data_IF_314896464919
#
_entry.id   IF_314896464919
#
_cell.length_a   1.000
_cell.length_b   1.000
_cell.length_c   1.000
_cell.angle_alpha   90.00
_cell.angle_beta   90.00
_cell.angle_gamma   90.00
#
_symmetry.space_group_name_H-M   'P 1'
#
loop_
_entity.id
_entity.type
_entity.pdbx_description
1 polymer ?
#
# COMPACT_ATOMS: atom_id res chain seq x y z
N UNK A 1 77.39 70.31 -61.46
CA UNK A 1 76.72 69.65 -63.16
C UNK A 1 75.61 68.93 -62.36
N UNK A 2 74.42 69.61 -62.76
CA UNK A 2 73.16 68.28 -63.13
C UNK A 2 72.88 67.53 -61.72
N UNK A 3 71.51 67.84 -60.98
CA UNK A 3 70.43 67.14 -60.34
C UNK A 3 70.49 66.74 -59.29
N UNK A 4 70.25 67.16 -58.09
CA UNK A 4 69.89 66.58 -56.55
C UNK A 4 69.01 65.90 -56.38
N UNK A 5 69.21 64.63 -55.23
CA UNK A 5 68.34 64.36 -54.25
C UNK A 5 68.24 64.82 -52.96
N UNK A 6 67.20 64.86 -51.64
CA UNK A 6 66.98 65.43 -50.69
C UNK A 6 66.84 67.04 -50.63
N UNK A 7 66.52 67.00 -48.73
CA UNK A 7 65.03 66.94 -48.83
C UNK A 7 64.35 68.17 -48.21
N UNK A 8 63.05 67.52 -47.06
CA UNK A 8 62.38 68.35 -45.81
C UNK A 8 62.11 69.94 -46.31
N UNK A 9 60.46 70.50 -45.55
CA UNK A 9 60.30 70.86 -44.19
C UNK A 9 59.13 71.15 -44.15
N UNK A 10 58.53 70.66 -42.96
CA UNK A 10 57.09 71.40 -42.44
C UNK A 10 57.08 72.40 -41.70
N UNK A 11 55.93 73.01 -40.97
CA UNK A 11 55.21 72.78 -40.12
C UNK A 11 53.86 73.54 -40.33
N UNK A 12 53.01 73.81 -39.86
CA UNK A 12 52.31 72.91 -38.54
C UNK A 12 50.55 72.44 -38.16
N UNK A 13 50.60 72.04 -37.28
CA UNK A 13 49.80 71.44 -36.20
C UNK A 13 48.15 71.39 -36.38
N UNK A 14 47.78 70.20 -36.14
CA UNK A 14 46.64 70.03 -35.08
C UNK A 14 45.96 68.63 -34.43
N UNK A 15 45.75 68.10 -33.58
CA UNK A 15 45.78 67.41 -32.94
C UNK A 15 44.06 67.02 -32.79
N UNK A 16 43.63 65.58 -33.04
CA UNK A 16 42.49 65.17 -32.89
C UNK A 16 42.61 63.76 -32.70
N UNK A 17 42.33 63.87 -31.06
CA UNK A 17 41.97 62.52 -30.15
C UNK A 17 40.77 61.47 -30.19
N UNK A 18 40.95 60.83 -30.60
CA UNK A 18 39.66 59.46 -31.40
C UNK A 18 39.30 58.53 -29.96
N UNK A 19 38.15 59.13 -28.68
CA UNK A 19 37.90 57.66 -28.22
C UNK A 19 37.14 57.16 -28.31
N UNK A 20 36.96 55.91 -28.55
CA UNK A 20 36.49 54.90 -29.45
C UNK A 20 35.42 54.17 -27.92
N UNK A 21 34.37 55.07 -27.48
CA UNK A 21 33.62 54.59 -26.37
C UNK A 21 32.56 52.97 -27.45
N UNK A 22 33.03 51.77 -26.79
CA UNK A 22 32.22 50.79 -26.99
C UNK A 22 30.95 50.87 -26.69
N UNK A 23 30.19 51.34 -27.85
CA UNK A 23 28.62 51.15 -27.48
C UNK A 23 28.28 49.48 -27.43
N UNK A 24 27.93 48.88 -26.33
CA UNK A 24 27.10 47.62 -26.55
C UNK A 24 26.13 47.76 -27.03
N UNK A 25 25.48 46.92 -27.81
CA UNK A 25 24.49 46.56 -28.58
C UNK A 25 23.29 46.31 -27.31
N UNK A 26 22.39 47.11 -27.38
CA UNK A 26 21.22 46.91 -26.26
C UNK A 26 20.90 45.42 -26.15
N UNK A 27 20.42 44.60 -27.13
CA UNK A 27 20.12 43.21 -27.51
C UNK A 27 21.33 42.62 -26.56
N UNK A 28 22.05 42.66 -26.49
CA UNK A 28 23.43 42.24 -25.92
C UNK A 28 22.95 42.23 -24.44
N UNK A 29 23.13 43.51 -24.21
CA UNK A 29 22.74 43.51 -22.24
C UNK A 29 21.36 42.48 -21.65
N UNK A 30 20.20 42.67 -22.71
CA UNK A 30 18.97 42.39 -22.50
C UNK A 30 19.21 40.61 -22.34
N UNK A 31 19.99 40.07 -23.17
CA UNK A 31 20.48 38.87 -23.92
C UNK A 31 21.45 38.26 -22.50
N UNK A 32 22.09 39.20 -21.74
CA UNK A 32 23.02 39.15 -20.65
C UNK A 32 22.16 38.38 -19.43
N UNK A 33 21.07 39.48 -19.15
CA UNK A 33 20.53 39.93 -18.09
C UNK A 33 19.51 38.73 -18.28
N UNK A 34 18.90 38.46 -19.48
CA UNK A 34 17.97 36.72 -19.68
C UNK A 34 18.99 35.48 -18.91
N UNK A 35 20.07 35.62 -19.29
CA UNK A 35 20.75 34.43 -19.31
C UNK A 35 21.12 34.18 -17.62
N UNK A 36 21.62 35.47 -17.38
CA UNK A 36 21.64 35.47 -15.72
C UNK A 36 20.44 35.06 -14.74
N UNK A 37 19.62 35.76 -15.10
CA UNK A 37 17.90 35.51 -14.79
C UNK A 37 17.90 34.21 -14.48
N UNK A 38 18.26 33.00 -15.50
CA UNK A 38 17.62 31.81 -15.94
C UNK A 38 18.82 31.13 -14.86
N UNK A 39 19.93 31.62 -14.74
CA UNK A 39 21.02 31.22 -14.22
C UNK A 39 20.77 30.81 -13.04
N UNK A 40 20.02 31.55 -11.87
CA UNK A 40 19.66 32.20 -10.59
C UNK A 40 18.52 31.36 -10.66
N UNK A 41 17.31 31.17 -11.36
CA UNK A 41 16.63 30.36 -11.16
C UNK A 41 16.37 28.73 -11.32
N UNK A 42 17.52 28.14 -12.39
CA UNK A 42 17.52 26.69 -12.17
C UNK A 42 19.08 26.41 -12.01
N UNK A 43 19.63 27.30 -11.39
CA UNK A 43 21.36 27.30 -10.64
C UNK A 43 21.31 26.22 -9.99
N UNK A 44 20.35 26.30 -8.48
CA UNK A 44 20.30 25.10 -8.31
C UNK A 44 19.97 23.32 -8.27
N UNK A 45 19.53 23.68 -9.34
CA UNK A 45 19.35 22.09 -10.55
C UNK A 45 20.42 21.71 -10.89
N UNK A 46 21.48 22.94 -11.77
CA UNK A 46 22.68 22.87 -12.54
C UNK A 46 23.94 22.41 -11.13
N UNK A 47 23.49 22.27 -10.47
CA UNK A 47 25.28 21.81 -9.42
C UNK A 47 24.65 20.39 -9.32
N UNK A 48 23.34 20.15 -9.40
CA UNK A 48 22.83 18.70 -8.69
C UNK A 48 23.26 17.42 -10.11
N UNK A 49 23.65 18.07 -11.10
CA UNK A 49 23.42 17.25 -12.53
C UNK A 49 24.85 17.35 -12.60
N UNK A 50 25.99 18.02 -12.58
CA UNK A 50 27.45 17.77 -12.33
C UNK A 50 28.03 17.41 -11.18
N UNK A 51 27.67 17.46 -10.14
CA UNK A 51 27.67 16.53 -8.92
C UNK A 51 27.71 15.33 -8.99
N UNK A 52 26.66 14.42 -9.92
CA UNK A 52 26.60 13.04 -9.71
C UNK A 52 27.81 12.55 -11.19
N UNK A 53 28.01 13.29 -11.99
CA UNK A 53 29.21 13.28 -12.86
C UNK A 53 30.83 12.77 -12.67
N UNK A 54 31.18 13.54 -11.52
CA UNK A 54 31.95 13.33 -11.61
C UNK A 54 32.51 12.91 -10.36
N UNK A 55 31.72 11.96 -9.69
CA UNK A 55 32.28 10.98 -8.62
C UNK A 55 32.13 9.43 -9.14
N UNK A 56 32.13 9.33 -10.12
CA UNK A 56 31.85 7.87 -11.40
C UNK A 56 33.40 8.13 -12.48
N UNK A 57 34.04 8.77 -11.97
CA UNK A 57 35.43 8.39 -13.03
C UNK A 57 37.01 9.06 -11.99
N UNK A 58 37.22 8.31 -10.70
CA UNK A 58 38.75 8.04 -10.19
C UNK A 58 39.04 7.18 -9.64
N UNK A 59 39.89 6.36 -10.28
CA UNK A 59 41.25 5.49 -10.66
C UNK A 59 40.64 3.76 -10.00
N UNK A 60 41.53 2.55 -10.55
CA UNK A 60 41.35 1.48 -10.64
C UNK A 60 42.69 0.92 -9.82
N UNK A 61 42.02 0.16 -8.77
CA UNK A 61 43.10 -0.88 -8.13
C UNK A 61 44.38 -0.46 -6.97
N UNK A 62 43.86 -0.68 -6.28
CA UNK A 62 44.87 -1.17 -5.18
C UNK A 62 44.32 -1.96 -4.29
N UNK A 63 45.15 -2.94 -3.82
CA UNK A 63 44.77 -4.28 -3.27
C UNK A 63 44.84 -3.77 -1.83
N UNK A 64 43.74 -3.47 -1.09
CA UNK A 64 43.79 -3.51 0.32
C UNK A 64 42.79 -4.68 1.12
N UNK A 65 43.23 -5.68 1.56
CA UNK A 65 43.33 -6.72 2.17
C UNK A 65 42.03 -6.41 3.34
N UNK A 66 40.83 -5.98 3.65
CA UNK A 66 40.15 -5.75 4.03
C UNK A 66 39.21 -6.75 4.83
N UNK A 67 39.48 -6.90 6.34
CA UNK A 67 38.76 -7.46 7.33
C UNK A 67 37.24 -7.85 6.90
N UNK A 68 36.43 -8.63 6.88
CA UNK A 68 34.87 -8.45 6.69
C UNK A 68 34.72 -7.26 7.93
N UNK A 69 34.63 -6.09 7.85
CA UNK A 69 33.71 -4.83 8.52
C UNK A 69 32.12 -5.87 8.41
N UNK A 70 31.67 -5.65 9.22
CA UNK A 70 30.31 -6.80 9.93
C UNK A 70 29.56 -5.31 9.11
N UNK A 71 28.75 -5.75 7.96
CA UNK A 71 28.06 -4.59 7.51
C UNK A 71 26.45 -4.65 8.60
N UNK A 72 26.28 -3.34 9.67
CA UNK A 72 25.63 -2.84 10.82
C UNK A 72 24.66 -3.04 9.65
N UNK A 73 23.38 -4.34 9.78
CA UNK A 73 22.35 -4.25 8.87
C UNK A 73 21.56 -3.09 9.29
N UNK A 74 21.10 -2.32 8.95
CA UNK A 74 20.20 -1.09 9.71
C UNK A 74 19.02 -1.72 10.39
N UNK A 75 18.56 -1.12 11.19
CA UNK A 75 17.57 -1.76 12.58
C UNK A 75 16.30 -1.14 11.73
N UNK A 76 15.36 -2.18 11.13
CA UNK A 76 14.34 -1.45 10.96
C UNK A 76 13.28 -0.73 11.64
N UNK A 77 12.45 0.21 11.51
CA UNK A 77 11.91 1.40 11.91
C UNK A 77 11.02 0.10 13.01
N UNK A 78 10.95 0.43 14.56
CA UNK A 78 9.50 0.03 15.08
C UNK A 78 10.24 -1.32 15.61
N UNK A 79 10.97 -2.19 14.62
CA UNK A 79 11.42 -3.77 14.94
C UNK A 79 11.96 -3.50 16.63
N UNK A 80 12.25 -4.53 17.59
CA UNK A 80 11.88 -4.84 19.10
C UNK A 80 12.76 -5.96 19.25
N UNK A 81 13.04 -7.08 18.24
CA UNK A 81 13.62 -8.02 18.46
C UNK A 81 13.62 -8.31 16.50
N UNK A 82 13.95 -9.80 16.21
CA UNK A 82 13.91 -10.49 15.36
C UNK A 82 13.24 -12.04 15.19
N UNK A 83 12.49 -12.09 14.53
CA UNK A 83 11.98 -13.66 14.05
C UNK A 83 13.55 -14.88 14.40
N UNK A 84 13.45 -15.86 14.60
CA UNK A 84 14.46 -16.81 14.80
C UNK A 84 14.68 -17.45 12.89
N UNK A 85 15.93 -16.90 12.99
CA UNK A 85 16.68 -17.32 11.50
C UNK A 85 16.14 -18.75 10.34
N UNK A 86 15.32 -18.46 9.43
CA UNK A 86 14.69 -19.64 8.76
C UNK A 86 12.88 -20.06 9.02
N UNK A 87 12.62 -18.97 9.87
CA UNK A 87 10.95 -19.34 10.13
C UNK A 87 10.26 -18.61 8.98
N UNK A 88 9.87 -18.91 8.13
CA UNK A 88 8.83 -18.38 7.63
C UNK A 88 7.09 -18.20 8.37
N UNK A 89 7.04 -17.49 8.81
CA UNK A 89 5.83 -17.43 9.76
C UNK A 89 4.35 -17.55 9.00
N UNK A 90 4.28 -17.43 7.33
CA UNK A 90 2.96 -17.20 6.79
C UNK A 90 3.11 -19.11 6.14
N UNK A 91 4.26 -19.97 6.34
CA UNK A 91 4.28 -21.21 6.19
C UNK A 91 4.27 -21.92 7.47
N UNK A 92 2.47 -22.94 8.12
CA UNK A 92 1.97 -23.15 8.80
C UNK A 92 1.19 -24.08 8.34
N UNK A 93 0.36 -24.08 10.28
CA UNK A 93 -1.30 -24.52 9.91
C UNK A 93 -1.96 -24.37 11.14
N UNK A 94 -3.38 -24.21 10.74
CA UNK A 94 -4.00 -24.01 11.85
C UNK A 94 -4.10 -25.08 12.90
N UNK A 95 -4.22 -24.39 13.83
CA UNK A 95 -4.51 -25.21 14.89
C UNK A 95 -5.92 -24.84 16.05
N UNK A 96 -6.68 -25.55 17.02
CA UNK A 96 -7.29 -25.32 18.01
C UNK A 96 -7.04 -24.49 18.73
N UNK A 97 -7.42 -23.61 19.69
CA UNK A 97 -7.19 -22.48 20.79
C UNK A 97 -7.92 -22.32 21.42
N UNK A 98 -8.83 -23.26 22.16
CA UNK A 98 -10.18 -22.87 22.57
C UNK A 98 -9.87 -21.71 24.45
N UNK A 99 -8.56 -21.72 24.81
CA UNK A 99 -8.17 -20.88 25.81
C UNK A 99 -7.39 -19.58 25.59
N UNK A 100 -7.18 -19.40 24.42
CA UNK A 100 -6.48 -17.74 23.98
C UNK A 100 -7.25 -17.11 22.87
N UNK A 101 -8.53 -18.28 22.52
CA UNK A 101 -9.41 -17.24 21.19
C UNK A 101 -11.06 -17.45 21.75
N UNK A 102 -11.70 -16.50 21.10
CA UNK A 102 -11.34 -15.06 20.06
C UNK A 102 -10.30 -14.18 21.31
N UNK A 103 -9.79 -13.26 20.55
CA UNK A 103 -9.34 -12.34 21.50
C UNK A 103 -9.93 -11.25 21.98
N UNK A 104 -11.24 -11.12 21.66
CA UNK A 104 -12.84 -10.08 22.00
C UNK A 104 -13.66 -11.06 21.41
N UNK A 105 -14.95 -10.77 22.24
CA UNK A 105 -16.16 -11.29 21.70
C UNK A 105 -16.45 -10.11 21.16
N UNK A 106 -17.49 -10.32 19.68
CA UNK A 106 -18.36 -9.46 18.86
C UNK A 106 -18.92 -8.77 19.50
N UNK A 107 -19.77 -8.83 20.16
CA UNK A 107 -20.40 -7.69 21.54
C UNK A 107 -19.56 -7.19 22.05
N UNK A 108 -18.28 -7.26 22.50
CA UNK A 108 -17.17 -6.49 23.13
C UNK A 108 -17.05 -4.97 22.58
N UNK A 109 -16.63 -5.46 20.64
CA UNK A 109 -16.42 -3.65 20.06
C UNK A 109 -17.10 -3.45 19.22
N UNK A 110 -17.50 -1.62 19.59
CA UNK A 110 -19.01 -1.62 18.96
C UNK A 110 -18.30 -0.89 17.32
N UNK A 111 -17.25 -0.84 16.81
CA UNK A 111 -16.75 -0.25 15.95
C UNK A 111 -16.77 -1.82 14.73
N UNK A 112 -17.29 -2.60 14.87
CA UNK A 112 -17.51 -3.84 13.69
C UNK A 112 -18.54 -3.00 13.23
N UNK A 113 -18.82 -3.36 11.89
CA UNK A 113 -19.82 -2.63 10.87
C UNK A 113 -21.30 -3.98 10.94
N UNK A 114 -22.26 -3.67 10.75
CA UNK A 114 -22.94 -4.79 10.85
C UNK A 114 -23.40 -5.97 9.27
N UNK A 115 -22.29 -5.61 9.01
CA UNK A 115 -21.30 -6.33 7.45
C UNK A 115 -21.12 -7.45 8.24
N UNK A 116 -20.14 -7.18 9.05
CA UNK A 116 -18.88 -8.36 9.93
C UNK A 116 -19.15 -9.00 11.29
N UNK A 117 -20.61 -8.32 11.63
CA UNK A 117 -21.26 -9.21 12.36
C UNK A 117 -21.74 -10.41 12.46
N UNK A 118 -21.22 -11.51 12.41
CA UNK A 118 -22.28 -12.71 12.35
C UNK A 118 -22.74 -13.22 13.24
N UNK A 119 -22.56 -13.40 14.66
CA UNK A 119 -23.46 -13.70 15.83
C UNK A 119 -24.78 -12.49 15.71
N UNK A 120 -24.46 -11.61 15.70
CA UNK A 120 -25.47 -10.58 16.02
C UNK A 120 -26.51 -11.24 14.37
N UNK A 121 -25.97 -11.24 13.48
CA UNK A 121 -26.86 -11.54 12.26
C UNK A 121 -27.19 -12.95 12.32
N UNK A 122 -27.27 -13.68 13.65
CA UNK A 122 -27.64 -15.07 14.12
C UNK A 122 -27.01 -16.27 13.32
N UNK A 123 -25.87 -16.13 13.07
CA UNK A 123 -24.39 -17.50 12.85
C UNK A 123 -24.98 -17.54 14.39
N UNK A 124 -25.10 -19.38 13.78
CA UNK A 124 -25.03 -20.54 15.45
C UNK A 124 -24.25 -20.81 16.06
N UNK A 125 -22.32 -21.07 15.11
CA UNK A 125 -21.86 -21.56 15.00
C UNK A 125 -20.93 -20.56 15.93
N UNK A 126 -20.06 -20.69 16.63
CA UNK A 126 -18.58 -20.07 17.22
C UNK A 126 -16.95 -20.78 16.99
N UNK A 127 -17.46 -22.32 16.27
CA UNK A 127 -15.97 -22.65 16.43
C UNK A 127 -14.98 -22.21 15.05
N UNK A 128 -14.99 -21.27 13.87
CA UNK A 128 -14.41 -20.45 13.44
C UNK A 128 -13.55 -19.63 14.29
N UNK A 129 -14.01 -19.11 15.20
CA UNK A 129 -13.21 -17.92 15.91
C UNK A 129 -12.43 -18.70 16.73
N UNK A 130 -12.08 -20.36 17.12
CA UNK A 130 -11.05 -20.86 18.46
C UNK A 130 -10.30 -21.57 17.23
N UNK A 131 -9.96 -20.84 16.24
CA UNK A 131 -8.56 -20.92 15.18
C UNK A 131 -7.38 -20.19 15.47
N UNK A 132 -6.01 -20.58 15.62
CA UNK A 132 -4.83 -19.84 15.86
C UNK A 132 -3.57 -20.51 14.84
N UNK A 133 -3.18 -19.56 14.10
CA UNK A 133 -2.25 -20.02 13.10
C UNK A 133 -0.40 -20.36 13.70
N UNK A 134 0.10 -21.39 13.43
CA UNK A 134 0.81 -21.58 14.08
C UNK A 134 2.22 -22.45 12.79
N UNK A 135 3.07 -21.01 12.75
CA UNK A 135 3.99 -21.52 11.83
C UNK A 135 5.02 -22.94 12.05
N UNK A 136 5.09 -23.56 11.00
CA UNK A 136 5.97 -24.78 10.78
C UNK A 136 7.61 -24.68 11.86
N UNK A 137 8.04 -23.84 12.07
CA UNK A 137 9.60 -23.73 12.14
C UNK A 137 9.75 -22.52 13.73
N UNK A 138 8.80 -21.73 14.01
CA UNK A 138 8.50 -21.16 15.52
C UNK A 138 7.30 -21.05 15.51
N UNK A 139 7.13 -19.90 16.68
CA UNK A 139 6.05 -19.99 17.46
C UNK A 139 5.67 -18.40 17.16
N UNK A 140 4.38 -17.44 17.04
CA UNK A 140 4.00 -16.48 16.53
C UNK A 140 4.40 -15.69 18.09
N UNK A 141 4.89 -14.63 18.18
CA UNK A 141 4.53 -13.55 19.19
C UNK A 141 3.34 -13.71 19.72
N UNK A 142 3.57 -13.69 20.78
CA UNK A 142 1.96 -13.28 21.43
C UNK A 142 1.39 -11.61 20.98
N UNK A 143 -0.05 -11.31 20.80
CA UNK A 143 -0.38 -10.23 20.32
C UNK A 143 -0.32 -8.95 21.40
N UNK A 144 0.37 -7.86 21.47
CA UNK A 144 0.32 -7.33 22.41
C UNK A 144 -0.15 -5.97 22.34
N UNK A 145 -1.32 -5.87 23.00
CA UNK A 145 -2.19 -4.59 23.02
C UNK A 145 -1.00 -3.24 23.43
N UNK A 146 -1.20 -2.97 24.32
CA UNK A 146 -0.66 -2.41 25.47
C UNK A 146 0.95 -1.75 24.54
N UNK A 147 2.35 -3.21 23.88
CA UNK A 147 3.21 -3.00 23.05
C UNK A 147 2.59 -2.26 21.63
N UNK A 148 1.29 -2.90 21.07
CA UNK A 148 0.99 -1.64 19.77
C UNK A 148 0.85 -0.51 20.12
N UNK A 149 -0.15 -0.23 21.10
CA UNK A 149 -0.44 1.50 21.45
C UNK A 149 0.89 2.22 21.58
N UNK A 150 1.58 1.80 22.66
CA UNK A 150 2.87 2.27 22.96
C UNK A 150 3.76 2.89 21.84
N UNK A 151 3.63 1.63 20.84
CA UNK A 151 4.64 1.92 20.11
C UNK A 151 3.77 3.24 18.84
N UNK A 152 2.39 3.18 18.89
CA UNK A 152 1.69 4.34 18.30
C UNK A 152 1.62 5.72 18.71
N UNK A 153 2.13 5.77 20.01
CA UNK A 153 2.08 6.86 20.44
C UNK A 153 2.62 7.97 19.94
N UNK A 154 1.63 9.31 19.34
CA UNK A 154 2.27 10.07 18.93
C UNK A 154 1.95 10.11 17.63
N UNK A 155 1.74 8.96 16.87
CA UNK A 155 1.91 8.23 15.60
C UNK A 155 0.31 7.59 14.91
N UNK A 156 0.54 7.65 13.82
CA UNK A 156 -0.78 7.38 12.53
C UNK A 156 -0.42 6.01 12.13
N UNK A 157 -1.49 5.48 12.32
CA UNK A 157 -1.32 3.24 11.56
C UNK A 157 -2.05 3.85 10.69
N UNK A 158 -2.18 3.39 8.84
CA UNK A 158 -3.17 3.57 8.16
C UNK A 158 -3.07 2.69 6.91
N UNK A 159 -4.36 1.89 7.05
CA UNK A 159 -4.74 0.33 6.51
C UNK A 159 -5.40 1.28 4.97
N UNK A 160 -5.10 0.94 4.19
CA UNK A 160 -5.33 1.76 2.13
C UNK A 160 -5.61 0.57 1.27
N UNK A 161 -7.06 0.30 0.88
CA UNK A 161 -7.44 -0.57 0.10
C UNK A 161 -8.94 -0.43 -0.29
N UNK A 162 -8.93 -1.88 -0.47
CA UNK A 162 -10.56 -2.35 -0.44
C UNK A 162 -11.13 -2.42 0.64
N UNK A 163 -12.05 -3.81 0.27
CA UNK A 163 -13.15 -3.79 1.48
C UNK A 163 -12.67 -4.87 2.85
N UNK A 164 -12.07 -5.40 2.37
CA UNK A 164 -11.16 -6.64 3.13
C UNK A 164 -9.98 -5.90 4.10
N UNK A 165 -9.32 -4.84 3.41
CA UNK A 165 -8.32 -3.79 3.94
C UNK A 165 -8.86 -3.24 5.29
N UNK A 166 -10.09 -2.74 5.01
CA UNK A 166 -11.39 -2.11 5.58
C UNK A 166 -11.69 -3.08 7.02
N UNK A 167 -11.86 -4.63 6.84
CA UNK A 167 -12.44 -5.78 7.97
C UNK A 167 -10.76 -5.78 8.77
N UNK A 168 -9.67 -5.83 8.13
CA UNK A 168 -8.45 -5.48 8.67
C UNK A 168 -8.01 -4.52 9.15
N UNK A 169 -8.62 -3.34 9.19
CA UNK A 169 -8.59 -2.34 9.78
C UNK A 169 -9.14 -2.21 11.06
N UNK A 170 -10.82 -2.62 10.66
CA UNK A 170 -11.58 -3.08 12.09
C UNK A 170 -11.31 -3.92 13.28
N UNK A 171 -10.60 -4.87 12.57
CA UNK A 171 -10.29 -6.02 13.71
C UNK A 171 -8.73 -5.57 14.38
N UNK A 172 -7.99 -4.32 13.64
CA UNK A 172 -7.04 -3.85 14.32
C UNK A 172 -7.58 -2.84 15.57
N UNK A 173 -8.72 -2.23 15.48
CA UNK A 173 -9.42 -1.37 16.62
C UNK A 173 -9.78 -2.16 17.79
N UNK A 174 -10.68 -3.89 17.15
CA UNK A 174 -10.97 -4.23 17.96
C UNK A 174 -9.89 -4.51 18.79
N UNK A 175 -8.97 -5.54 18.50
CA UNK A 175 -8.24 -5.65 18.92
C UNK A 175 -7.06 -5.00 20.31
N UNK A 176 -7.22 -3.13 20.17
CA UNK A 176 -6.67 -2.70 20.73
C UNK A 176 -8.20 -1.78 21.80
N UNK A 177 -9.00 -1.48 21.47
CA UNK A 177 -9.53 -0.29 21.94
C UNK A 177 -10.11 -0.57 23.65
N UNK A 178 -10.18 -1.98 24.04
CA UNK A 178 -10.36 -2.39 25.02
C UNK A 178 -9.55 -1.80 26.14
N UNK A 179 -8.46 -1.72 25.88
CA UNK A 179 -7.35 -0.75 26.57
C UNK A 179 -7.37 1.09 26.80
N UNK A 180 -8.25 0.87 25.74
CA UNK A 180 -8.21 2.19 25.51
C UNK A 180 -9.98 3.00 26.42
N UNK A 181 -9.95 3.84 27.70
CA UNK A 181 -11.34 4.51 28.03
C UNK A 181 -12.23 4.57 26.95
N UNK A 182 -13.21 4.69 27.53
CA UNK A 182 -14.43 4.88 26.66
C UNK A 182 -14.42 6.77 26.23
N UNK A 183 -13.86 7.93 26.95
CA UNK A 183 -13.89 8.53 26.94
C UNK A 183 -12.57 9.80 25.57
N UNK A 184 -11.67 8.48 26.36
CA UNK A 184 -10.41 8.44 25.78
C UNK A 184 -10.24 7.74 24.10
N UNK A 185 -11.68 7.64 23.33
CA UNK A 185 -11.56 7.35 21.99
C UNK A 185 -12.69 7.20 21.20
N UNK A 186 -12.69 7.59 20.05
CA UNK A 186 -13.49 7.76 18.63
C UNK A 186 -13.26 7.78 17.45
N UNK A 187 -14.29 7.60 16.53
CA UNK A 187 -14.20 7.13 15.34
C UNK A 187 -15.06 8.13 14.92
N UNK A 188 -13.88 8.34 13.70
CA UNK A 188 -14.87 9.55 13.20
C UNK A 188 -14.85 9.41 10.86
N UNK A 189 -15.77 9.37 10.45
CA UNK A 189 -15.51 9.53 8.80
C UNK A 189 -15.65 10.65 8.17
N UNK A 190 -14.72 10.51 6.85
CA UNK A 190 -14.43 12.14 6.44
C UNK A 190 -14.49 11.62 5.13
N UNK A 191 -15.51 11.31 4.36
CA UNK A 191 -15.30 11.10 2.98
C UNK A 191 -14.39 9.56 2.54
N UNK A 192 -13.57 9.51 1.90
CA UNK A 192 -12.69 8.47 2.03
C UNK A 192 -11.92 7.66 3.34
N UNK A 193 -11.89 8.63 4.26
CA UNK A 193 -10.80 8.50 5.31
C UNK A 193 -12.04 8.16 6.73
N UNK A 194 -11.58 7.07 7.22
CA UNK A 194 -12.18 6.69 8.52
C UNK A 194 -10.74 6.74 9.65
N UNK A 195 -11.38 7.39 10.68
CA UNK A 195 -9.94 7.77 11.85
C UNK A 195 -10.55 7.19 13.00
N UNK A 196 -9.77 6.19 13.52
CA UNK A 196 -9.79 5.73 14.91
C UNK A 196 -9.00 6.58 16.12
N UNK A 197 -9.37 7.60 17.19
CA UNK A 197 -8.14 8.35 18.00
C UNK A 197 -8.59 7.47 19.10
N UNK A 198 -7.24 7.07 19.40
CA UNK A 198 -6.95 7.25 21.04
C UNK A 198 -6.24 8.18 21.37
N UNK A 199 -6.83 8.69 22.14
CA UNK A 199 -6.57 10.25 22.70
C UNK A 199 -5.35 10.28 23.68
N UNK A 200 -5.27 9.48 24.76
CA UNK A 200 -3.93 9.23 25.34
C UNK A 200 -3.02 8.95 24.77
N UNK A 201 -2.89 8.15 24.01
CA UNK A 201 -1.84 7.95 23.21
C UNK A 201 -1.46 8.84 22.24
N UNK A 202 -2.63 9.64 22.02
CA UNK A 202 -1.90 10.85 20.83
C UNK A 202 -1.62 10.00 19.37
N UNK A 203 -2.62 8.82 18.94
CA UNK A 203 -2.40 8.06 18.28
C UNK A 203 -3.94 7.74 17.24
N UNK A 204 -3.26 7.38 16.31
CA UNK A 204 -4.18 6.93 14.99
C UNK A 204 -4.15 6.02 14.54
N UNK A 205 -5.60 4.97 14.51
CA UNK A 205 -5.57 4.09 13.55
C UNK A 205 -6.37 4.59 12.63
N UNK A 206 -6.41 4.39 11.20
CA UNK A 206 -6.82 4.83 9.94
C UNK A 206 -7.80 3.78 8.98
N UNK A 207 -8.39 3.74 8.04
CA UNK A 207 -8.79 3.30 7.09
C UNK A 207 -8.88 4.49 5.82
N UNK A 208 -8.17 4.24 4.63
CA UNK A 208 -8.17 4.93 3.15
C UNK A 208 -8.96 3.84 2.27
N UNK A 209 -10.38 4.35 1.84
CA UNK A 209 -10.59 3.75 0.73
C UNK A 209 -10.20 4.26 -0.11
N UNK A 210 -9.52 3.14 -1.01
CA UNK A 210 -8.71 3.13 -2.32
C UNK A 210 -8.76 1.71 -3.19
N UNK A 211 -9.76 1.49 -3.11
CA UNK A 211 -9.66 0.12 -4.14
C UNK A 211 -8.68 -0.84 -4.67
N UNK A 212 -8.39 0.54 -5.57
CA UNK A 212 -7.59 0.19 -6.70
C UNK A 212 -6.19 0.75 -6.51
N UNK A 213 -6.17 1.76 -5.32
CA UNK A 213 -5.22 2.56 -5.32
C UNK A 213 -4.53 3.31 -5.78
N UNK A 214 -4.67 3.22 -7.45
CA UNK A 214 -4.48 4.27 -8.10
C UNK A 214 -6.56 5.01 -8.51
N UNK A 215 -6.21 6.38 -9.01
CA UNK A 215 -7.95 6.85 -9.10
C UNK A 215 -8.62 6.29 -9.83
N UNK A 216 -10.00 6.14 -9.26
CA UNK A 216 -10.95 5.22 -9.87
C UNK A 216 -12.53 5.93 -10.13
N UNK A 217 -13.17 5.30 -11.11
CA UNK A 217 -14.70 6.16 -10.89
C UNK A 217 -15.82 4.96 -9.73
N UNK A 218 -14.54 4.45 -8.92
CA UNK A 218 -15.29 3.18 -7.65
C UNK A 218 -14.18 4.10 -6.18
N UNK A 219 -14.27 5.37 -6.36
CA UNK A 219 -13.20 5.63 -4.88
C UNK A 219 -13.92 6.66 -3.91
N UNK A 220 -15.82 6.37 -4.12
CA UNK A 220 -16.56 6.91 -3.29
C UNK A 220 -16.86 5.92 -2.08
N UNK A 221 -16.34 5.75 -0.73
CA UNK A 221 -16.65 4.73 0.23
C UNK A 221 -18.14 4.51 0.23
N UNK A 222 -19.28 5.11 -0.02
CA UNK A 222 -20.57 4.75 0.12
C UNK A 222 -21.22 4.39 -1.34
N UNK A 223 -20.89 5.41 -2.55
CA UNK A 223 -21.53 5.08 -3.87
C UNK A 223 -20.38 4.01 -4.45
N UNK A 224 -19.92 2.94 -4.82
CA UNK A 224 -18.40 2.38 -4.90
C UNK A 224 -18.67 1.19 -5.72
N UNK A 225 -20.19 0.70 -5.84
CA UNK A 225 -20.84 -0.74 -6.50
C UNK A 225 -20.92 -0.54 -8.17
N UNK A 226 -20.28 -0.39 -9.00
CA UNK A 226 -20.08 -0.03 -10.23
C UNK A 226 -19.63 -0.72 -10.93
N UNK A 227 -20.62 -1.60 -12.11
CA UNK A 227 -20.33 -2.95 -12.79
C UNK A 227 -19.10 -2.17 -13.86
N UNK A 228 -19.25 -1.19 -14.59
CA UNK A 228 -18.07 -1.02 -15.29
C UNK A 228 -16.89 0.18 -14.26
N UNK A 229 -16.06 -0.45 -14.17
CA UNK A 229 -15.00 -0.64 -13.20
C UNK A 229 -13.81 0.27 -13.97
N UNK A 230 -13.15 1.85 -14.06
CA UNK A 230 -12.64 2.38 -14.85
C UNK A 230 -11.21 2.84 -13.62
N UNK A 231 -9.93 2.56 -14.34
CA UNK A 231 -8.96 3.17 -13.35
C UNK A 231 -7.95 3.82 -14.25
N UNK A 232 -7.75 4.91 -13.44
CA UNK A 232 -6.88 5.61 -14.50
C UNK A 232 -5.71 5.58 -14.26
N UNK A 233 -4.82 5.54 -15.22
CA UNK A 233 -3.13 4.91 -15.41
C UNK A 233 -2.32 6.70 -14.67
N UNK A 234 -1.34 6.32 -14.04
CA UNK A 234 -0.70 7.68 -13.68
C UNK A 234 -0.75 8.51 -12.23
N UNK A 235 -2.43 8.40 -11.50
CA UNK A 235 -3.11 8.68 -11.12
C UNK A 235 -2.72 8.85 -9.44
N UNK A 236 -2.03 8.21 -8.62
CA UNK A 236 -1.97 7.68 -7.65
C UNK A 236 -1.60 9.19 -6.70
N UNK A 237 -1.48 9.95 -6.86
CA UNK A 237 -0.97 11.04 -6.13
C UNK A 237 -2.74 11.69 -5.54
N UNK A 238 -3.32 11.87 -5.99
CA UNK A 238 -4.98 11.76 -5.98
C UNK A 238 -5.42 11.46 -4.24
N UNK A 239 -4.75 10.11 -4.13
CA UNK A 239 -4.99 9.17 -2.85
C UNK A 239 -3.81 9.63 -2.31
N UNK A 240 -2.55 9.53 -2.62
CA UNK A 240 -1.30 9.41 -1.87
C UNK A 240 -0.87 10.72 -1.09
N UNK A 241 -1.97 11.89 -1.27
CA UNK A 241 -1.20 12.78 -0.46
C UNK A 241 -1.75 12.76 1.22
N UNK A 242 -3.00 11.95 1.33
CA UNK A 242 -3.37 11.37 2.40
C UNK A 242 -2.60 10.38 3.33
N UNK A 243 -1.99 9.67 2.16
CA UNK A 243 -0.58 8.54 3.12
C UNK A 243 0.04 9.51 3.83
N UNK A 244 0.72 10.50 3.08
CA UNK A 244 1.92 11.32 3.55
C UNK A 244 1.87 11.65 4.88
N UNK A 245 3.45 11.33 5.55
CA UNK A 245 3.62 11.24 6.78
C UNK A 245 2.22 10.62 7.77
N UNK A 246 2.32 9.08 7.54
CA UNK A 246 2.12 8.05 8.43
C UNK A 246 3.32 7.53 8.61
N UNK A 247 3.01 6.48 9.47
CA UNK A 247 4.52 6.36 9.79
C UNK A 247 3.98 4.51 9.58
N UNK A 248 2.96 3.93 9.88
CA UNK A 248 2.99 2.51 9.76
C UNK A 248 1.25 2.52 8.40
N UNK A 249 1.94 1.90 7.12
CA UNK A 249 1.00 1.99 5.66
C UNK A 249 0.94 0.49 5.81
N UNK A 250 -0.47 0.01 5.70
CA UNK A 250 -0.52 -1.13 5.37
C UNK A 250 -1.79 -1.13 3.73
N UNK A 251 -0.64 -1.94 2.82
CA UNK A 251 -1.69 -1.35 1.58
C UNK A 251 -2.46 -2.63 1.29
N UNK A 252 -3.17 -3.09 0.64
CA UNK A 252 -4.02 -4.08 0.11
C UNK A 252 -5.00 -3.63 -1.03
N UNK A 253 -5.02 -4.56 -2.25
CA UNK A 253 -6.20 -4.31 -3.65
C UNK A 253 -5.76 -5.53 -4.42
N UNK A 254 -7.32 -5.85 -4.05
CA UNK A 254 -7.33 -7.60 -5.26
C UNK A 254 -8.43 -7.37 -5.69
N UNK A 255 -9.52 -7.63 -4.64
CA UNK A 255 -11.14 -8.69 -4.75
C UNK A 255 -11.33 -7.68 -6.23
N UNK A 256 -11.14 -6.67 -6.26
CA UNK A 256 -12.16 -5.64 -7.56
C UNK A 256 -11.15 -6.16 -8.87
N UNK A 257 -9.76 -6.36 -9.13
CA UNK A 257 -9.39 -6.45 -10.01
C UNK A 257 -9.92 -8.18 -10.28
N UNK A 258 -10.29 -9.43 -10.01
CA UNK A 258 -11.11 -9.92 -10.11
C UNK A 258 -12.18 -10.15 -10.74
N UNK A 259 -12.16 -9.32 -12.12
CA UNK A 259 -13.46 -9.07 -12.76
C UNK A 259 -14.38 -10.45 -13.90
N UNK A 260 -12.84 -11.13 -13.82
CA UNK A 260 -12.92 -12.36 -14.72
C UNK A 260 -13.14 -11.97 -16.54
N UNK A 261 -12.44 -9.89 -16.51
CA UNK A 261 -13.26 -9.45 -17.87
C UNK A 261 -11.13 -8.69 -17.89
N UNK A 262 -11.06 -7.98 -18.75
CA UNK A 262 -9.89 -6.97 -18.83
C UNK A 262 -10.62 -5.95 -18.22
N UNK A 263 -9.35 -5.38 -17.68
CA UNK A 263 -9.63 -4.34 -17.28
C UNK A 263 -9.41 -2.52 -18.11
N UNK A 264 -10.83 -1.44 -17.66
CA UNK A 264 -10.28 -0.42 -18.80
C UNK A 264 -9.51 0.23 -17.99
N UNK A 265 -9.02 0.64 -18.20
CA UNK A 265 -7.81 1.55 -18.27
C UNK A 265 -7.68 2.94 -19.09
N UNK A 266 -8.28 4.25 -17.94
CA UNK A 266 -8.40 5.85 -18.76
C UNK A 266 -6.61 6.53 -18.60
N UNK A 267 -6.14 6.78 -19.53
CA UNK A 267 -4.82 6.87 -20.29
C UNK A 267 -4.94 9.07 -20.02
N UNK A 268 -6.23 9.68 -20.11
CA UNK A 268 -6.49 10.77 -19.24
C UNK A 268 -7.01 11.09 -17.71
N UNK A 269 -7.79 12.77 -17.92
CA UNK A 269 -8.74 12.76 -16.70
C UNK A 269 -9.75 12.44 -17.16
N UNK A 270 -10.36 12.06 -15.96
CA UNK A 270 -12.14 11.57 -15.69
C UNK A 270 -12.86 12.86 -15.72
N UNK A 271 -12.27 14.00 -16.19
CA UNK A 271 -12.74 15.39 -16.13
C UNK A 271 -12.88 15.93 -17.90
N UNK A 272 -11.70 15.09 -18.80
CA UNK A 272 -11.93 15.21 -20.07
C UNK A 272 -13.37 14.71 -21.12
N UNK A 273 -13.08 15.72 -22.04
CA UNK A 273 -14.93 15.26 -22.67
C UNK A 273 -14.91 14.29 -23.35
N UNK A 274 -13.45 13.71 -23.96
CA UNK A 274 -13.18 12.51 -24.47
C UNK A 274 -12.51 11.95 -23.62
N UNK A 275 -12.74 10.72 -23.54
CA UNK A 275 -12.13 9.61 -22.44
C UNK A 275 -11.74 8.61 -23.32
N UNK A 276 -10.49 8.68 -23.56
CA UNK A 276 -9.69 7.25 -24.04
C UNK A 276 -9.01 6.44 -22.88
N UNK A 277 -9.78 5.43 -23.46
CA UNK A 277 -9.97 3.95 -22.42
C UNK A 277 -9.20 2.68 -23.16
N UNK A 278 -8.11 2.26 -22.82
CA UNK A 278 -7.53 1.12 -23.06
C UNK A 278 -7.99 -0.08 -22.09
N UNK A 279 -8.16 -1.39 -23.01
CA UNK A 279 -8.28 -2.48 -22.18
C UNK A 279 -6.84 -3.42 -21.68
N UNK A 280 -6.52 -3.60 -20.57
CA UNK A 280 -5.68 -4.41 -20.04
C UNK A 280 -6.02 -5.96 -19.56
N UNK A 281 -4.93 -6.90 -19.70
CA UNK A 281 -5.24 -7.92 -19.06
C UNK A 281 -5.10 -7.68 -17.81
N UNK A 282 -6.02 -8.30 -16.67
CA UNK A 282 -5.87 -8.00 -15.16
C UNK A 282 -4.60 -8.20 -14.62
N UNK A 283 -3.70 -8.79 -14.97
CA UNK A 283 -2.15 -8.74 -14.80
C UNK A 283 -1.62 -8.01 -15.13
N UNK A 284 -1.45 -7.18 -16.15
CA UNK A 284 -0.99 -5.72 -17.00
C UNK A 284 -1.54 -4.74 -15.69
N UNK A 285 -2.75 -4.70 -16.17
CA UNK A 285 -3.39 -3.74 -15.27
C UNK A 285 -2.88 -3.57 -13.78
N UNK A 286 -2.91 -4.64 -12.98
CA UNK A 286 -2.64 -4.93 -11.76
C UNK A 286 -0.93 -4.59 -11.61
N UNK A 287 -0.08 -4.91 -12.66
CA UNK A 287 1.15 -4.57 -12.45
C UNK A 287 1.81 -3.22 -12.18
N UNK A 288 0.51 -2.20 -13.33
CA UNK A 288 0.97 -0.74 -13.48
C UNK A 288 0.03 -0.60 -12.41
N UNK A 289 -0.86 -0.80 -11.28
CA UNK A 289 -0.82 -0.08 -10.11
C UNK A 289 -0.02 -0.98 -9.09
N UNK A 290 0.89 -1.83 -9.15
CA UNK A 290 1.93 -2.24 -7.90
C UNK A 290 3.10 -1.22 -8.25
N UNK A 291 3.66 -0.58 -9.75
CA UNK A 291 4.73 -0.30 -10.04
C UNK A 291 4.21 0.85 -9.58
N UNK A 292 3.50 1.67 -9.86
CA UNK A 292 3.08 2.87 -9.37
C UNK A 292 2.89 3.46 -7.62
N UNK A 293 2.58 2.29 -7.26
CA UNK A 293 2.14 1.81 -5.59
C UNK A 293 3.88 2.49 -5.06
N UNK A 294 5.11 1.28 -5.80
CA UNK A 294 6.40 1.20 -4.99
C UNK A 294 6.80 2.77 -5.44
N UNK A 295 6.45 3.36 -6.95
CA UNK A 295 7.30 4.38 -7.05
C UNK A 295 6.93 5.64 -6.17
N UNK A 296 5.53 5.59 -6.11
CA UNK A 296 5.41 6.40 -4.68
C UNK A 296 5.41 6.58 -3.46
N UNK A 297 5.75 5.46 -2.91
CA UNK A 297 6.06 5.03 -1.85
C UNK A 297 7.89 5.53 -1.19
N UNK A 298 8.51 5.23 -2.66
CA UNK A 298 10.33 5.25 -3.37
C UNK A 298 9.90 7.23 -2.51
N UNK A 299 9.21 7.74 -3.12
CA UNK A 299 9.53 9.54 -3.41
C UNK A 299 8.64 9.87 -2.36
N UNK A 300 8.23 9.06 -1.62
CA UNK A 300 7.03 9.86 -0.15
C UNK A 300 7.57 9.49 0.67
N UNK A 301 8.04 8.20 1.26
CA UNK A 301 8.34 7.56 2.57
C UNK A 301 9.64 7.69 2.49
N UNK A 302 10.23 7.63 4.44
CA UNK A 302 11.21 7.51 4.95
C UNK A 302 11.63 6.27 5.70
N UNK A 303 12.31 5.29 4.95
CA UNK A 303 12.27 3.75 5.02
C UNK A 303 13.13 4.04 6.73
N UNK A 304 13.09 4.71 7.07
CA UNK A 304 14.26 5.32 8.82
C UNK A 304 13.13 5.34 9.59
N UNK A 305 11.87 6.06 9.17
CA UNK A 305 10.96 6.53 10.17
C UNK A 305 9.71 5.75 10.10
N UNK A 306 9.15 5.29 8.55
CA UNK A 306 8.02 4.40 8.21
C UNK A 306 8.12 2.93 7.91
N UNK A 307 7.24 2.49 8.26
CA UNK A 307 7.01 1.26 7.84
C UNK A 307 5.94 0.74 7.00
N UNK A 308 6.13 0.43 5.65
CA UNK A 308 5.36 -0.27 4.74
C UNK A 308 5.04 -1.53 4.55
N UNK A 309 3.75 -2.29 4.43
CA UNK A 309 3.35 -3.15 4.39
C UNK A 309 2.09 -3.44 3.41
N UNK A 310 2.59 -4.45 2.25
CA UNK A 310 1.55 -5.30 1.84
C UNK A 310 0.83 -6.55 1.84
N UNK A 311 -0.93 -6.48 2.07
CA UNK A 311 -1.50 -7.39 2.37
C UNK A 311 -1.81 -8.16 1.44
N UNK A 312 -1.59 -9.43 0.91
CA UNK A 312 -1.85 -10.19 -0.44
C UNK A 312 -3.09 -10.57 -0.61
N UNK A 313 -3.40 -11.02 -1.49
CA UNK A 313 -4.92 -11.15 -1.89
C UNK A 313 -5.71 -12.24 -0.42
N UNK A 314 -7.02 -11.74 -0.32
CA UNK A 314 -7.89 -12.51 0.39
C UNK A 314 -8.41 -13.44 -0.41
N UNK A 315 -8.54 -14.69 -0.22
CA UNK A 315 -9.61 -15.79 -1.13
C UNK A 315 -10.97 -15.46 -0.91
N UNK A 316 -11.56 -16.02 -1.93
CA UNK A 316 -12.85 -16.44 -1.84
C UNK A 316 -13.72 -17.76 -1.61
N UNK A 317 -14.23 -18.25 -1.42
CA UNK A 317 -14.94 -19.59 -1.15
C UNK A 317 -16.47 -19.58 -1.69
N UNK A 318 -16.18 -19.00 -3.43
CA UNK A 318 -17.68 -19.03 -4.15
C UNK A 318 -18.22 -20.52 -4.73
N UNK A 319 -17.52 -21.56 -4.51
CA UNK A 319 -17.30 -23.05 -5.39
C UNK A 319 -16.99 -24.59 -4.29
N UNK A 320 -17.92 -24.81 -3.66
CA UNK A 320 -17.60 -25.99 -3.09
C UNK A 320 -17.25 -26.85 -3.84
N UNK A 321 -16.78 -27.19 -4.55
CA UNK A 321 -16.27 -28.07 -5.80
C UNK A 321 -14.62 -28.05 -5.60
N UNK A 322 -13.90 -26.28 -5.29
CA UNK A 322 -12.84 -26.32 -5.00
C UNK A 322 -12.04 -27.25 -4.22
N UNK A 323 -13.10 -27.79 -3.42
CA UNK A 323 -12.60 -28.17 -1.91
C UNK A 323 -13.53 -29.91 -1.57
N UNK A 324 -13.70 -30.16 -2.89
CA UNK A 324 -14.57 -31.58 -2.54
C UNK A 324 -15.85 -31.90 -2.26
N UNK A 325 -16.59 -30.11 -2.46
CA UNK A 325 -18.35 -30.57 -1.97
C UNK A 325 -19.58 -30.40 -3.13
N UNK A 326 -20.33 -30.23 -3.46
CA UNK A 326 -21.43 -30.42 -3.89
C UNK A 326 -20.94 -29.61 -5.17
N UNK A 327 -21.68 -29.57 -6.18
CA UNK A 327 -22.08 -28.43 -7.69
C UNK A 327 -23.08 -27.53 -6.99
N UNK A 328 -22.70 -26.43 -7.44
CA UNK A 328 -23.64 -25.31 -6.86
C UNK A 328 -23.36 -24.96 -5.41
N UNK A 329 -22.58 -25.25 -4.33
CA UNK A 329 -22.67 -25.12 -3.34
C UNK A 329 -21.65 -23.97 -3.37
N UNK A 330 -21.33 -23.17 -2.07
CA UNK A 330 -20.48 -22.19 -1.82
C UNK A 330 -20.08 -22.02 -0.38
N UNK A 331 -19.33 -21.62 0.57
CA UNK A 331 -19.04 -21.52 1.92
C UNK A 331 -20.59 -21.70 2.72
N UNK A 332 -21.40 -21.03 2.32
CA UNK A 332 -22.93 -21.70 3.18
C UNK A 332 -22.79 -23.19 3.73
N UNK A 333 -23.13 -22.84 5.07
CA UNK A 333 -23.21 -24.03 5.93
C UNK A 333 -21.57 -24.27 5.96
N UNK A 334 -20.48 -24.21 5.82
CA UNK A 334 -19.21 -24.57 5.93
C UNK A 334 -18.99 -23.93 7.25
N UNK A 335 -18.59 -24.89 8.53
CA UNK A 335 -18.13 -24.87 10.03
C UNK A 335 -16.47 -25.14 9.92
N UNK A 336 -16.05 -25.79 9.04
CA UNK A 336 -14.55 -26.51 9.07
C UNK A 336 -13.88 -26.23 8.13
N UNK A 337 -12.29 -25.86 8.96
CA UNK A 337 -10.97 -25.95 8.09
C UNK A 337 -10.96 -26.69 6.44
N UNK A 338 -10.42 -26.02 5.51
CA UNK A 338 -10.19 -27.13 4.94
C UNK A 338 -8.62 -27.54 5.03
N UNK A 339 -8.31 -29.00 5.39
CA UNK A 339 -7.02 -29.64 5.83
C UNK A 339 -6.41 -30.10 4.74
N UNK A 340 -6.78 -30.18 3.53
CA UNK A 340 -5.76 -30.84 2.51
C UNK A 340 -4.62 -29.21 2.71
N UNK A 341 -3.35 -29.78 2.69
CA UNK A 341 -2.12 -28.16 2.25
C UNK A 341 -1.74 -28.16 1.13
N UNK A 342 -2.64 -28.77 0.06
CA UNK A 342 -2.19 -28.88 -1.06
C UNK A 342 -3.50 -27.40 -2.08
N UNK A 343 -4.56 -27.64 -0.89
CA UNK A 343 -5.45 -26.50 -1.57
C UNK A 343 -5.22 -25.48 -1.76
N UNK A 344 -5.98 -25.16 -3.20
CA UNK A 344 -5.75 -23.44 -4.02
C UNK A 344 -7.02 -23.64 -4.58
N UNK A 345 -7.83 -22.46 -3.98
CA UNK A 345 -9.24 -22.03 -4.92
C UNK A 345 -9.43 -21.70 -6.03
N UNK A 346 -10.41 -22.22 -7.19
CA UNK A 346 -9.91 -21.55 -8.22
C UNK A 346 -10.56 -19.91 -8.56
N UNK A 347 -11.01 -19.07 -7.65
CA UNK A 347 -11.01 -17.67 -7.55
C UNK A 347 -9.73 -16.92 -6.83
N UNK A 348 -9.06 -18.09 -6.57
CA UNK A 348 -7.58 -17.34 -5.87
C UNK A 348 -6.66 -17.63 -7.71
N UNK A 349 -6.23 -16.52 -8.00
CA UNK A 349 -4.99 -16.13 -9.52
C UNK A 349 -4.31 -15.69 -8.81
N UNK A 350 -3.14 -17.04 -9.14
CA UNK A 350 -1.68 -17.65 -8.77
C UNK A 350 -0.95 -16.19 -9.88
N UNK A 351 -1.54 -16.05 -10.97
CA UNK A 351 -1.15 -15.11 -11.81
C UNK A 351 -0.54 -13.36 -11.15
N UNK A 352 -1.62 -13.21 -10.12
CA UNK A 352 -1.56 -12.16 -9.49
C UNK A 352 -0.42 -11.90 -8.78
N UNK A 353 -0.58 -13.32 -7.61
CA UNK A 353 0.60 -13.81 -7.07
C UNK A 353 1.96 -13.21 -7.22
N UNK A 354 2.08 -13.76 -8.76
CA UNK A 354 3.65 -13.69 -9.56
C UNK A 354 3.54 -12.32 -9.89
N UNK A 355 2.90 -11.67 -10.40
CA UNK A 355 2.54 -10.13 -10.48
C UNK A 355 3.47 -9.21 -9.16
N UNK A 356 2.55 -9.65 -8.38
CA UNK A 356 3.64 -9.01 -6.98
C UNK A 356 4.71 -9.85 -6.65
N UNK A 357 5.60 -10.92 -7.12
CA UNK A 357 6.49 -11.43 -6.99
C UNK A 357 7.66 -10.93 -7.62
N UNK A 358 6.98 -10.31 -9.06
CA UNK A 358 8.05 -9.83 -9.63
C UNK A 358 8.32 -8.60 -9.85
N UNK A 359 6.98 -7.74 -9.62
CA UNK A 359 7.13 -6.44 -9.05
C UNK A 359 8.24 -6.27 -7.82
N UNK A 360 7.91 -6.84 -7.01
CA UNK A 360 8.56 -6.72 -5.39
C UNK A 360 10.05 -6.96 -5.85
N UNK A 361 10.25 -7.99 -6.47
CA UNK A 361 11.63 -8.43 -6.35
C UNK A 361 12.67 -7.50 -6.94
N UNK A 362 12.14 -7.00 -7.74
CA UNK A 362 12.88 -6.22 -8.62
C UNK A 362 13.26 -3.90 -7.89
N UNK A 363 12.04 -4.18 -7.13
CA UNK A 363 12.32 -2.91 -6.09
C UNK A 363 12.99 -2.96 -4.79
N UNK A 364 13.92 -1.82 -5.21
CA UNK A 364 14.79 -1.54 -3.62
C UNK A 364 13.98 -0.83 -2.43
N UNK A 365 12.39 -0.52 -2.53
CA UNK A 365 11.80 -0.19 -1.29
C UNK A 365 11.50 -1.03 -0.54
N UNK A 366 11.86 -1.07 0.59
CA UNK A 366 11.48 -1.81 1.62
C UNK A 366 10.05 -2.02 2.12
N UNK A 367 9.48 -2.72 1.57
CA UNK A 367 8.10 -3.06 1.89
C UNK A 367 8.14 -4.39 2.31
N UNK A 368 7.37 -4.66 2.98
CA UNK A 368 6.65 -5.81 4.14
C UNK A 368 5.79 -6.73 3.81
N UNK A 369 6.07 -7.82 2.91
CA UNK A 369 5.00 -8.45 2.07
C UNK A 369 4.60 -9.31 3.56
N UNK A 370 2.73 -9.69 3.56
CA UNK A 370 1.77 -10.15 4.37
C UNK A 370 1.20 -11.27 3.64
N UNK A 371 1.78 -12.34 3.39
CA UNK A 371 1.55 -13.26 2.73
C UNK A 371 0.72 -14.18 2.96
N UNK A 372 -0.76 -13.96 3.24
CA UNK A 372 -1.89 -14.18 3.91
C UNK A 372 -2.77 -15.20 3.00
N UNK A 373 -2.31 -14.93 1.73
CA UNK A 373 -3.50 -16.11 1.01
C UNK A 373 -3.08 -17.49 1.37
N UNK A 374 -2.21 -18.36 1.40
CA UNK A 374 -2.52 -19.90 1.26
C UNK A 374 -2.82 -19.97 2.97
N UNK A 375 -2.71 -19.15 4.22
CA UNK A 375 -3.14 -20.03 5.29
C UNK A 375 -4.76 -19.00 5.43
N UNK A 376 -5.25 -18.13 4.87
CA UNK A 376 -6.50 -17.75 4.71
C UNK A 376 -7.49 -18.54 3.63
N UNK A 377 -6.73 -19.41 2.69
CA UNK A 377 -7.57 -20.25 1.74
C UNK A 377 -8.05 -21.11 2.41
N UNK A 378 -7.21 -21.53 3.45
CA UNK A 378 -7.82 -22.57 4.47
C UNK A 378 -9.55 -22.72 5.30
N UNK A 379 -9.29 -21.13 5.15
CA UNK A 379 -10.93 -20.69 6.16
C UNK A 379 -12.19 -20.62 5.39
N UNK A 380 -12.53 -21.41 4.71
CA UNK A 380 -13.66 -21.57 3.93
C UNK A 380 -14.98 -20.93 5.02
N UNK A 381 -14.93 -21.98 6.61
CA UNK A 381 -15.54 -21.84 7.84
C UNK A 381 -15.98 -20.28 8.22
N UNK A 382 -15.08 -18.91 7.97
CA UNK A 382 -14.49 -18.02 8.28
C UNK A 382 -15.37 -16.92 7.65
N UNK A 383 -15.62 -17.11 6.44
CA UNK A 383 -17.05 -16.18 6.19
C UNK A 383 -17.96 -15.53 6.70
N UNK A 384 -18.29 -14.35 6.37
CA UNK A 384 -19.53 -13.72 6.87
C UNK A 384 -20.84 -14.81 5.84
N UNK A 385 -20.83 -15.07 5.60
CA UNK A 385 -22.00 -15.86 4.51
C UNK A 385 -23.17 -15.55 4.32
N UNK A 386 -24.04 -15.89 4.97
CA UNK A 386 -25.39 -15.40 4.95
C UNK A 386 -25.93 -14.20 6.23
N UNK A 387 -24.54 -14.22 7.26
CA UNK A 387 -25.30 -13.40 8.87
C UNK A 387 -24.31 -12.38 8.82
N UNK A 388 -24.96 -11.11 7.59
CA UNK A 388 -24.86 -10.21 8.19
C UNK A 388 -25.94 -8.97 7.65
N UNK A 389 -25.88 -7.86 7.61
CA UNK A 389 -26.71 -6.79 7.54
C UNK A 389 -26.49 -6.62 5.39
N UNK A 390 -27.70 -7.22 5.35
CA UNK A 390 -27.79 -7.09 3.39
C UNK A 390 -27.64 -5.63 3.29
N UNK A 391 -27.67 -5.23 2.28
CA UNK A 391 -27.62 -4.03 1.83
C UNK A 391 -29.04 -3.71 0.81
N UNK A 392 -29.53 -4.84 0.47
CA UNK A 392 -30.80 -4.74 -0.13
C UNK A 392 -31.74 -5.55 0.52
N UNK A 393 -33.25 -5.47 0.33
CA UNK A 393 -34.07 -6.48 0.74
C UNK A 393 -33.67 -7.59 0.16
N UNK A 394 -33.50 -8.74 0.43
CA UNK A 394 -33.63 -9.76 0.04
C UNK A 394 -34.70 -10.36 -0.79
N UNK A 395 -34.82 -11.02 -1.72
CA UNK A 395 -36.47 -11.46 -2.62
C UNK A 395 -36.41 -12.97 -1.89
N UNK A 396 -37.84 -13.05 -2.21
CA UNK A 396 -38.37 -14.80 -1.72
C UNK A 396 -37.71 -15.54 -2.31
N UNK A 397 -37.06 -15.55 -3.66
CA UNK A 397 -36.63 -16.86 -4.35
C UNK A 397 -35.10 -17.20 -3.45
N UNK A 398 -34.07 -15.80 -3.20
CA UNK A 398 -32.85 -15.70 -2.60
C UNK A 398 -33.63 -16.14 -1.10
N UNK A 399 -34.58 -15.84 0.20
CA UNK A 399 -34.76 -16.67 0.99
C UNK A 399 -34.70 -17.90 1.35
N UNK A 400 -35.14 -18.45 -0.50
CA UNK A 400 -35.58 -19.77 -0.31
C UNK A 400 -34.27 -20.44 -0.94
N UNK A 401 -33.19 -19.73 -1.16
CA UNK A 401 -31.84 -20.58 -1.30
C UNK A 401 -30.37 -19.94 -0.92
N UNK A 402 -30.70 -19.96 0.24
CA UNK A 402 -29.03 -19.39 1.19
C UNK A 402 -27.62 -19.07 -0.03
N UNK A 403 -27.65 -20.16 -0.34
CA UNK A 403 -26.46 -20.41 -1.26
C UNK A 403 -26.35 -18.99 -2.20
N UNK A 404 -27.60 -18.51 -2.79
CA UNK A 404 -27.71 -17.68 -3.68
C UNK A 404 -27.24 -16.19 -3.73
N UNK A 405 -27.38 -15.81 -2.35
CA UNK A 405 -27.11 -14.43 -1.36
C UNK A 405 -25.27 -14.52 -0.59
N UNK A 406 -25.05 -16.05 -0.05
CA UNK A 406 -24.34 -16.10 0.84
C UNK A 406 -23.05 -14.93 0.27
N UNK A 407 -22.35 -14.43 1.17
CA UNK A 407 -20.94 -13.44 1.34
C UNK A 407 -19.76 -14.69 1.24
N UNK A 408 -19.34 -15.10 0.38
CA UNK A 408 -18.10 -15.83 0.34
C UNK A 408 -16.41 -15.07 0.36
N UNK A 409 -16.76 -13.73 0.57
CA UNK A 409 -15.22 -12.68 0.46
C UNK A 409 -15.14 -11.86 1.56
N UNK A 410 -16.12 -11.57 2.03
CA UNK A 410 -15.91 -11.11 3.41
C UNK A 410 -15.89 -12.29 4.68
N UNK A 411 -15.15 -11.25 5.84
CA UNK A 411 -14.93 -12.25 6.81
C UNK A 411 -15.85 -11.87 8.37
N UNK A 412 -15.90 -12.96 9.15
CA UNK A 412 -16.96 -12.65 10.28
C UNK A 412 -15.24 -11.59 11.20
N UNK A 413 -16.38 -10.99 12.17
CA UNK A 413 -15.25 -10.64 12.83
C UNK A 413 -15.87 -10.85 14.25
N UNK A 414 -14.97 -11.23 15.62
CA UNK A 414 -13.50 -11.91 15.88
C UNK A 414 -13.80 -13.16 14.71
N UNK A 415 -12.01 -13.44 14.11
CA UNK A 415 -11.73 -14.22 13.26
C UNK A 415 -10.93 -13.99 12.45
N UNK A 416 -10.43 -14.39 10.69
CA UNK A 416 -9.79 -14.90 10.38
C UNK A 416 -8.87 -13.74 10.39
N UNK A 417 -9.21 -12.06 10.33
CA UNK A 417 -8.87 -10.70 10.27
C UNK A 417 -7.64 -10.44 11.39
N UNK A 418 -7.99 -10.93 12.17
CA UNK A 418 -7.11 -10.89 13.88
C UNK A 418 -6.02 -11.60 13.72
N UNK A 419 -6.00 -12.59 12.90
CA UNK A 419 -4.39 -13.29 12.65
C UNK A 419 -3.37 -12.62 11.70
N UNK A 420 -4.39 -11.64 10.68
CA UNK A 420 -3.42 -11.14 9.76
C UNK A 420 -2.92 -9.78 10.55
N UNK A 421 -3.68 -9.29 11.48
CA UNK A 421 -2.94 -8.28 12.34
C UNK A 421 -2.00 -9.08 13.36
N UNK A 422 -2.33 -10.32 13.38
CA UNK A 422 -0.91 -11.13 14.58
C UNK A 422 0.37 -11.27 13.70
N UNK A 423 -0.23 -11.23 12.17
CA UNK A 423 1.19 -11.03 11.52
C UNK A 423 1.43 -10.03 11.28
N UNK A 424 1.09 -9.22 11.34
CA UNK A 424 1.39 -7.35 10.99
C UNK A 424 2.32 -7.59 12.11
N UNK A 425 1.74 -7.23 13.53
CA UNK A 425 2.33 -7.28 14.44
C UNK A 425 4.04 -7.98 15.30
N UNK A 426 3.79 -9.28 14.57
CA UNK A 426 4.87 -10.13 14.39
C UNK A 426 6.05 -9.27 13.24
N UNK A 427 6.12 -9.33 12.23
CA UNK A 427 6.14 -8.66 11.32
C UNK A 427 7.18 -6.67 11.62
N UNK A 428 6.26 -6.49 12.31
CA UNK A 428 6.17 -4.99 12.92
C UNK A 428 7.51 -4.87 13.82
N UNK A 429 7.44 -5.97 14.92
CA UNK A 429 8.11 -5.92 16.02
C UNK A 429 9.38 -7.02 16.13
N UNK A 430 8.97 -7.85 15.43
CA UNK A 430 10.32 -9.36 14.76
C UNK A 430 9.86 -9.51 13.49
N UNK A 431 10.63 -8.39 13.15
CA UNK A 431 10.52 -8.78 11.42
C UNK A 431 11.66 -9.54 10.95
#
# INVERSE_FOLDING_TARGET
MKLPFSPSSSPPSSLLRNNNKTRFSPYLFTLLVFIFFVAILYGEDFMCIFGQQLQLYSNPHTFFSTTPERIKKEKLAFAKGKTEEGCDIFSGRWVRDELTRPHYQESECPYIQPQLTCQEHGRPDKDYQYWRWQPHACDLPTFNASLMLETLRGKRMMFVGDSLNRGQYVSMVCLLHRLIPEDAKSMETFGSLTVFTAKEYNATIEFYWAPFLLESNSDDAVIHRISDRIVRKGSINKHGRHWKGVDILVFNTYLWWMTGLKMKILLGSFDDEVKEIVELSTEDAYRMAMKSMLRWVRLNMNPKKTRVFFTSMSPSHGKSIDWGGEEGGNCYNETTVIEDPTYWGSDCRKSVMEVIGEVFSKSKVPITFLNITQLSSYRRDAHTSIYKKQWNPLTPQQLANPVSYADCVHWCLPGLQDTWNELLFAKLFYP
#
